data_IF_128102784724
#
_entry.id   IF_128102784724
#
_cell.length_a   1.000
_cell.length_b   1.000
_cell.length_c   1.000
_cell.angle_alpha   90.00
_cell.angle_beta   90.00
_cell.angle_gamma   90.00
#
_symmetry.space_group_name_H-M   'P 1'
#
loop_
_entity.id
_entity.type
_entity.pdbx_description
1 polymer ?
#
# COMPACT_ATOMS: atom_id res chain seq x y z
N UNK A 1 23.76 -16.35 -12.26
CA UNK A 1 23.77 -14.99 -12.86
C UNK A 1 23.49 -13.90 -12.32
N UNK A 2 22.71 -13.54 -11.11
CA UNK A 2 22.27 -12.45 -10.49
C UNK A 2 23.25 -12.17 -9.40
N UNK A 3 24.01 -12.92 -8.51
CA UNK A 3 25.20 -13.07 -8.01
C UNK A 3 26.29 -12.20 -8.22
N UNK A 4 26.57 -12.30 -9.76
CA UNK A 4 27.66 -11.55 -10.79
C UNK A 4 27.21 -10.47 -11.52
N UNK A 5 25.76 -10.04 -11.71
CA UNK A 5 25.32 -9.55 -12.50
C UNK A 5 24.45 -8.32 -12.16
N UNK A 6 24.38 -7.34 -11.84
CA UNK A 6 23.23 -6.00 -11.56
C UNK A 6 22.28 -5.96 -12.75
N UNK A 7 23.28 -5.93 -14.20
CA UNK A 7 22.25 -5.93 -15.49
C UNK A 7 22.58 -6.86 -16.46
N UNK A 8 22.11 -7.24 -17.11
CA UNK A 8 22.14 -8.15 -17.95
C UNK A 8 23.12 -7.86 -19.34
N UNK A 9 24.23 -6.82 -18.87
CA UNK A 9 25.30 -6.56 -20.03
C UNK A 9 26.56 -6.71 -19.35
N UNK A 10 26.41 -6.74 -18.08
CA UNK A 10 27.83 -6.31 -17.68
C UNK A 10 28.17 -6.98 -16.15
N UNK A 11 29.18 -7.82 -15.98
CA UNK A 11 29.77 -8.35 -14.87
C UNK A 11 29.80 -7.42 -14.08
N UNK A 12 29.82 -7.71 -13.00
CA UNK A 12 30.01 -7.16 -11.65
C UNK A 12 30.91 -7.78 -10.25
N UNK A 13 31.55 -7.35 -9.74
CA UNK A 13 31.98 -8.41 -8.57
C UNK A 13 30.55 -9.08 -7.59
N UNK A 14 31.43 -10.49 -7.01
CA UNK A 14 30.37 -11.57 -7.02
C UNK A 14 29.73 -10.68 -5.42
N UNK A 15 28.65 -10.47 -5.29
CA UNK A 15 27.70 -10.91 -3.87
C UNK A 15 26.89 -10.84 -3.68
N UNK A 16 26.94 -11.69 -2.30
CA UNK A 16 25.12 -12.15 -2.25
C UNK A 16 23.83 -11.09 -2.47
N UNK A 17 23.04 -11.11 -3.04
CA UNK A 17 21.89 -10.12 -2.82
C UNK A 17 20.69 -10.54 -2.23
N UNK A 18 20.64 -9.69 -1.34
CA UNK A 18 20.01 -9.90 -0.85
C UNK A 18 18.32 -8.58 -0.88
N UNK A 19 17.26 -9.12 -0.64
CA UNK A 19 16.20 -7.76 -0.64
C UNK A 19 15.92 -7.42 0.76
N UNK A 20 15.75 -5.93 0.45
CA UNK A 20 15.35 -5.50 1.75
C UNK A 20 13.90 -5.90 2.48
N UNK A 21 13.74 -5.74 3.69
CA UNK A 21 12.39 -6.03 4.08
C UNK A 21 11.52 -4.79 3.53
N UNK A 22 11.75 -3.50 3.09
CA UNK A 22 10.88 -2.67 2.34
C UNK A 22 10.69 -3.20 1.05
N UNK A 23 11.50 -3.55 0.72
CA UNK A 23 11.24 -4.22 -0.99
C UNK A 23 10.59 -5.59 -1.04
N UNK A 24 10.44 -6.17 0.45
CA UNK A 24 9.73 -7.38 0.43
C UNK A 24 8.11 -6.91 0.46
N UNK A 25 8.05 -5.73 1.38
CA UNK A 25 6.58 -5.09 2.36
C UNK A 25 6.08 -4.76 0.94
N UNK A 26 6.99 -3.63 -0.15
CA UNK A 26 6.28 -3.39 -1.20
C UNK A 26 5.87 -4.65 -2.23
N UNK A 27 6.45 -5.57 -2.82
CA UNK A 27 5.91 -6.65 -3.17
C UNK A 27 4.54 -7.50 -2.56
N UNK A 28 4.50 -6.98 -1.53
CA UNK A 28 3.20 -7.86 -0.59
C UNK A 28 2.43 -7.07 -0.94
N UNK A 29 2.08 -5.99 -0.47
CA UNK A 29 1.33 -4.89 -0.93
C UNK A 29 0.83 -4.40 -2.40
N UNK A 30 1.44 -4.14 -3.13
CA UNK A 30 1.64 -4.29 -4.74
C UNK A 30 1.34 -5.46 -6.00
N UNK A 31 1.82 -6.09 -5.37
CA UNK A 31 1.83 -7.75 -5.84
C UNK A 31 0.91 -8.48 -5.30
N UNK A 32 1.36 -9.82 -4.37
CA UNK A 32 1.08 -10.57 -4.29
C UNK A 32 -0.54 -10.11 -3.78
N UNK A 33 -0.80 -9.46 -2.72
CA UNK A 33 -2.30 -8.98 -2.04
C UNK A 33 -3.38 -8.93 -3.07
N UNK A 34 -2.98 -7.90 -4.58
CA UNK A 34 -3.83 -8.31 -5.55
C UNK A 34 -3.95 -9.42 -6.18
N UNK A 35 -2.69 -10.00 -6.29
CA UNK A 35 -3.00 -11.59 -6.82
C UNK A 35 -4.06 -12.48 -6.08
N UNK A 36 -3.58 -12.42 -5.10
CA UNK A 36 -4.33 -13.20 -3.84
C UNK A 36 -5.64 -13.11 -4.17
N UNK A 37 -6.25 -11.97 -3.88
CA UNK A 37 -7.66 -11.32 -3.87
C UNK A 37 -8.22 -11.27 -5.65
N UNK A 38 -7.40 -11.40 -7.01
CA UNK A 38 -8.26 -11.67 -7.97
C UNK A 38 -8.39 -13.17 -7.99
N UNK A 39 -6.92 -13.96 -7.74
CA UNK A 39 -7.31 -15.58 -7.45
C UNK A 39 -8.87 -16.16 -7.07
N UNK A 40 -8.85 -15.91 -6.11
CA UNK A 40 -9.82 -16.33 -4.73
C UNK A 40 -11.12 -15.70 -5.19
N UNK A 41 -11.26 -14.59 -5.83
CA UNK A 41 -12.59 -14.15 -6.70
C UNK A 41 -12.84 -14.85 -7.76
N UNK A 42 -11.88 -15.21 -8.68
CA UNK A 42 -12.03 -16.25 -9.66
C UNK A 42 -12.63 -17.59 -9.29
N UNK A 43 -12.10 -18.18 -8.29
CA UNK A 43 -12.67 -18.87 -7.75
C UNK A 43 -13.68 -19.30 -6.68
N UNK A 44 -14.60 -18.03 -6.23
CA UNK A 44 -15.46 -17.87 -5.47
C UNK A 44 -15.03 -17.85 -3.98
N UNK A 45 -13.76 -17.98 -4.09
CA UNK A 45 -13.39 -18.04 -2.49
C UNK A 45 -13.26 -16.24 -1.88
N UNK A 46 -14.05 -16.26 -0.47
CA UNK A 46 -13.71 -15.25 0.45
C UNK A 46 -12.25 -15.72 1.25
N UNK A 47 -11.68 -14.62 0.72
CA UNK A 47 -9.97 -14.50 1.52
C UNK A 47 -10.18 -12.65 1.52
N UNK A 48 -11.02 -11.83 1.74
CA UNK A 48 -10.77 -10.74 2.64
C UNK A 48 -10.52 -10.65 3.13
N UNK A 49 -11.31 -10.96 4.33
CA UNK A 49 -10.54 -11.09 6.14
C UNK A 49 -9.03 -11.26 6.36
N UNK A 50 -8.52 -12.38 5.62
CA UNK A 50 -6.84 -12.71 5.65
C UNK A 50 -6.18 -11.89 4.85
N UNK A 51 -6.73 -11.29 3.92
CA UNK A 51 -5.97 -10.42 3.24
C UNK A 51 -5.70 -8.71 3.99
N UNK A 52 -6.87 -8.66 4.43
CA UNK A 52 -7.16 -7.55 5.32
C UNK A 52 -5.91 -7.47 6.67
N UNK A 53 -6.18 -8.73 7.58
CA UNK A 53 -5.15 -9.08 8.51
C UNK A 53 -3.70 -9.06 7.94
N UNK A 54 -3.35 -9.49 6.42
CA UNK A 54 -2.15 -9.78 6.40
C UNK A 54 -1.64 -7.63 6.15
N UNK A 55 -2.34 -7.07 5.69
CA UNK A 55 -1.95 -5.64 4.89
C UNK A 55 -2.08 -4.88 6.54
N UNK A 56 -2.42 -5.02 7.24
CA UNK A 56 -2.35 -4.44 8.62
C UNK A 56 -1.16 -4.89 9.21
N UNK A 57 -0.34 -6.23 8.74
CA UNK A 57 0.86 -6.52 9.81
C UNK A 57 2.11 -5.89 8.72
N UNK A 58 1.98 -5.52 7.70
CA UNK A 58 3.05 -4.56 7.33
C UNK A 58 2.94 -2.98 7.72
N UNK A 59 4.34 -2.72 8.27
CA UNK A 59 4.32 -0.97 8.72
C UNK A 59 4.36 -0.12 7.78
N UNK A 60 3.28 1.31 7.94
CA UNK A 60 3.07 1.64 7.29
C UNK A 60 3.99 2.36 6.39
N UNK A 61 3.58 2.52 5.06
CA UNK A 61 4.19 3.09 3.97
C UNK A 61 4.61 4.67 3.96
N UNK A 62 5.63 4.82 3.99
CA UNK A 62 6.56 6.19 3.84
C UNK A 62 6.73 6.84 2.88
N UNK A 63 5.31 7.63 2.68
CA UNK A 63 5.35 8.56 1.16
C UNK A 63 4.42 9.75 1.79
N UNK A 64 4.94 10.83 1.04
CA UNK A 64 4.50 12.68 1.82
C UNK A 64 3.36 12.44 1.82
N UNK A 65 2.27 11.54 1.07
CA UNK A 65 0.85 11.54 1.13
C UNK A 65 0.48 11.48 2.39
N UNK A 66 1.04 10.62 2.66
CA UNK A 66 1.24 9.82 4.12
C UNK A 66 1.25 10.63 5.47
N UNK A 67 1.80 11.12 5.71
CA UNK A 67 2.72 12.14 6.03
C UNK A 67 2.06 12.99 6.30
N UNK A 68 1.74 13.89 5.35
CA UNK A 68 0.92 14.82 5.94
C UNK A 68 -0.87 14.53 6.37
N UNK A 69 -1.33 13.38 6.06
CA UNK A 69 -2.57 13.18 6.64
C UNK A 69 -2.19 12.40 8.08
N UNK A 70 -1.03 12.07 8.72
CA UNK A 70 -0.61 12.12 9.70
C UNK A 70 -0.66 12.95 10.89
N UNK A 71 -0.07 14.35 9.96
CA UNK A 71 0.08 15.48 10.36
C UNK A 71 -1.19 16.06 11.32
N UNK A 72 -2.03 15.85 10.56
CA UNK A 72 -3.42 16.23 10.84
C UNK A 72 -4.30 15.17 11.42
N UNK A 73 -4.75 13.95 11.61
CA UNK A 73 -4.41 13.16 12.70
C UNK A 73 -3.82 11.94 12.46
N UNK A 74 -3.64 11.60 13.79
CA UNK A 74 -2.99 10.43 13.90
C UNK A 74 -4.26 9.13 13.90
N UNK A 75 -3.64 7.85 13.38
CA UNK A 75 -4.66 6.69 12.81
C UNK A 75 -3.57 5.43 13.02
N UNK A 76 -4.03 4.66 13.04
CA UNK A 76 -2.95 3.10 13.07
C UNK A 76 -2.26 3.36 11.94
N UNK A 77 -0.83 2.88 12.69
CA UNK A 77 0.40 3.26 11.85
C UNK A 77 0.55 1.94 10.46
N UNK A 78 -0.06 1.38 10.12
CA UNK A 78 0.04 0.11 9.36
C UNK A 78 -0.01 0.38 7.20
N UNK A 79 0.17 -0.82 6.99
CA UNK A 79 -0.35 -0.17 5.89
C UNK A 79 -1.30 -0.61 4.82
N UNK A 80 -2.44 -0.83 5.58
CA UNK A 80 -4.00 -0.82 5.23
C UNK A 80 -4.13 0.81 5.43
N UNK A 81 -3.67 1.48 6.68
CA UNK A 81 -3.99 2.95 6.35
C UNK A 81 -3.51 3.65 5.72
N UNK A 82 -2.38 3.38 5.08
CA UNK A 82 -1.36 3.54 4.15
C UNK A 82 -1.91 3.97 2.61
N UNK A 83 -2.71 2.78 2.16
CA UNK A 83 -3.01 2.56 0.99
C UNK A 83 -4.83 3.29 1.07
N UNK A 84 -5.48 3.73 2.68
CA UNK A 84 -6.35 3.80 2.51
C UNK A 84 -6.54 5.43 2.23
N UNK A 85 -5.42 6.25 2.79
CA UNK A 85 -5.30 7.10 2.53
C UNK A 85 -4.46 8.06 1.55
N UNK A 86 -3.96 7.08 0.50
CA UNK A 86 -3.93 7.25 -0.81
C UNK A 86 -4.80 7.46 -1.65
N UNK A 87 -5.88 6.25 -1.64
CA UNK A 87 -7.07 5.75 -2.28
C UNK A 87 -8.03 7.19 -2.00
N UNK A 88 -8.05 7.74 -0.56
CA UNK A 88 -9.05 8.60 -0.36
C UNK A 88 -8.50 10.24 -0.88
N UNK A 89 -6.91 9.98 -0.84
CA UNK A 89 -6.44 11.39 -1.70
C UNK A 89 -6.64 11.34 -3.14
N UNK A 90 -6.40 10.40 -3.73
CA UNK A 90 -6.30 10.26 -4.89
C UNK A 90 -7.96 9.87 -6.24
N UNK A 91 -8.92 9.40 -5.35
CA UNK A 91 -9.96 9.50 -5.89
C UNK A 91 -11.12 10.06 -5.29
N UNK A 92 -10.95 10.71 -3.83
CA UNK A 92 -11.92 11.92 -3.63
C UNK A 92 -11.29 12.96 -2.79
N UNK A 93 -10.25 13.36 -2.61
CA UNK A 93 -9.82 14.93 -2.55
C UNK A 93 -9.36 15.21 -3.62
N UNK A 94 -8.63 14.71 -4.47
CA UNK A 94 -7.68 15.40 -5.54
C UNK A 94 -9.17 15.38 -7.24
N UNK A 95 -10.59 15.16 -6.57
CA UNK A 95 -11.27 15.33 -7.65
C UNK A 95 -12.45 16.24 -6.87
N UNK A 96 -12.38 16.81 -5.95
CA UNK A 96 -12.87 17.03 -4.99
C UNK A 96 -14.60 16.91 -4.85
N UNK A 97 -14.14 15.73 -4.67
CA UNK A 97 -15.67 14.80 -3.98
C UNK A 97 -16.13 14.69 -2.68
N UNK A 98 -16.10 15.49 -2.18
CA UNK A 98 -16.16 16.08 -0.58
C UNK A 98 -17.65 15.68 -0.20
N UNK A 99 -18.73 15.33 -1.47
CA UNK A 99 -20.03 15.07 -0.86
C UNK A 99 -19.99 14.06 -1.00
N UNK A 100 -19.37 13.25 -1.88
CA UNK A 100 -19.39 11.56 -2.06
C UNK A 100 -18.39 11.11 -0.72
N UNK A 101 -17.40 11.44 -0.03
CA UNK A 101 -16.91 10.94 0.93
C UNK A 101 -17.05 11.25 2.64
N UNK A 102 -17.32 10.42 3.16
CA UNK A 102 -17.63 10.14 4.39
C UNK A 102 -16.95 11.18 5.50
N UNK A 103 -15.81 11.15 5.22
CA UNK A 103 -14.76 12.45 5.93
C UNK A 103 -14.93 13.49 5.66
N UNK A 104 -15.45 14.03 4.03
CA UNK A 104 -15.55 14.99 3.74
C UNK A 104 -17.29 15.72 4.14
N UNK A 105 -18.12 14.67 4.38
CA UNK A 105 -19.53 14.65 4.41
C UNK A 105 -19.23 15.66 5.93
N UNK A 106 -18.84 14.45 6.77
CA UNK A 106 -18.60 14.86 8.24
C UNK A 106 -17.63 16.23 8.41
N UNK A 107 -17.11 16.88 7.66
CA UNK A 107 -16.06 17.95 7.93
C UNK A 107 -17.24 19.03 7.48
N UNK A 108 -18.07 19.25 6.30
CA UNK A 108 -18.68 19.90 5.86
C UNK A 108 -19.58 20.09 6.70
N UNK A 109 -20.79 19.44 7.16
CA UNK A 109 -21.89 19.21 8.21
C UNK A 109 -21.77 19.94 9.47
N UNK A 110 -20.31 19.90 9.56
CA UNK A 110 -19.60 20.46 10.94
C UNK A 110 -19.06 22.06 11.27
N UNK A 111 -19.87 22.66 10.10
CA UNK A 111 -19.50 24.06 9.89
C UNK A 111 -21.35 24.80 10.02
#
# INVERSE_FOLDING_TARGET
FWMTHYTFKTDSKRSKKSISKSFIDLLIINTIIPLKFCYAKAKGENIEHELFDLIRDIAIEKNGIVEKFLQLKTIEKNALSSQALLQLKTFYCDKNKCLQCAIGNSLIVKN
#
